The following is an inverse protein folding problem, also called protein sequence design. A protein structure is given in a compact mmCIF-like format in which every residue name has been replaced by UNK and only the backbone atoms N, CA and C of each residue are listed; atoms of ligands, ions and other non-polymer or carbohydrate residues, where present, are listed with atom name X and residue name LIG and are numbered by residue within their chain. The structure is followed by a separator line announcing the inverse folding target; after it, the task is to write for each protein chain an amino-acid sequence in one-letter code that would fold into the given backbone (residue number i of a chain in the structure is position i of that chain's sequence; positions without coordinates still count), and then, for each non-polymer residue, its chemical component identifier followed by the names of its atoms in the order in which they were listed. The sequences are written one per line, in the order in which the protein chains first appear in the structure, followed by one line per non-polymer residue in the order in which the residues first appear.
data_IF_481844560404
#
_entry.id   IF_481844560404
#
_cell.length_a   1.000
_cell.length_b   1.000
_cell.length_c   1.000
_cell.angle_alpha   90.00
_cell.angle_beta   90.00
_cell.angle_gamma   90.00
#
_symmetry.space_group_name_H-M   'P 1'
#
loop_
_entity.id
_entity.type
_entity.pdbx_description
1 polymer ?
#
# COMPACT_ATOMS: atom_id res chain seq x y z
N UNK A 1 5.07 -20.73 -1.99
CA UNK A 1 6.65 -21.01 -1.55
C UNK A 1 6.54 -20.90 -0.46
N UNK A 2 7.01 -22.03 0.84
CA UNK A 2 6.97 -21.90 2.17
C UNK A 2 8.25 -22.23 2.42
N UNK A 3 9.03 -21.71 3.55
CA UNK A 3 10.04 -22.44 4.01
C UNK A 3 9.90 -22.24 5.54
N UNK A 4 10.34 -23.81 6.57
CA UNK A 4 10.32 -23.84 7.63
C UNK A 4 11.20 -24.75 8.26
N UNK A 5 12.13 -24.60 9.55
CA UNK A 5 12.85 -24.70 10.04
C UNK A 5 13.19 -25.08 11.35
N UNK A 6 13.33 -26.14 11.95
CA UNK A 6 13.57 -26.14 13.55
C UNK A 6 14.96 -26.27 13.60
N UNK A 7 15.64 -25.74 14.44
CA UNK A 7 16.84 -25.99 15.45
C UNK A 7 16.68 -26.06 17.33
N UNK A 8 17.37 -27.12 17.06
CA UNK A 8 17.35 -27.71 18.49
C UNK A 8 18.45 -28.24 18.90
N UNK A 9 18.87 -27.27 19.92
CA UNK A 9 20.35 -27.70 20.79
C UNK A 9 20.18 -28.20 22.30
N UNK A 10 20.86 -28.90 22.42
CA UNK A 10 20.95 -29.73 23.83
C UNK A 10 20.90 -29.37 24.74
N UNK A 11 19.61 -29.01 25.64
CA UNK A 11 19.54 -27.91 26.72
C UNK A 11 18.89 -26.71 26.41
N UNK A 12 18.94 -26.44 25.41
CA UNK A 12 17.81 -24.69 25.24
C UNK A 12 16.29 -25.03 24.27
N UNK A 13 15.60 -24.07 24.18
CA UNK A 13 14.64 -23.75 23.87
C UNK A 13 14.66 -24.14 22.56
N UNK A 14 13.90 -24.85 22.05
CA UNK A 14 14.09 -25.18 20.06
C UNK A 14 13.86 -23.64 19.77
N UNK A 15 14.35 -23.31 18.52
CA UNK A 15 14.10 -22.12 17.76
C UNK A 15 13.64 -22.51 16.40
N UNK A 16 12.98 -21.77 16.03
CA UNK A 16 12.19 -21.86 14.69
C UNK A 16 11.69 -21.14 13.58
N UNK A 17 11.93 -21.13 12.30
CA UNK A 17 10.91 -19.91 11.29
C UNK A 17 10.00 -20.63 10.47
N UNK A 18 9.00 -19.73 10.24
CA UNK A 18 8.31 -19.97 9.17
C UNK A 18 8.22 -19.13 8.36
N UNK A 19 8.31 -19.55 6.58
CA UNK A 19 8.09 -18.20 5.74
C UNK A 19 7.46 -18.81 4.44
N UNK A 20 6.19 -17.88 4.25
CA UNK A 20 5.20 -18.38 3.64
C UNK A 20 5.21 -17.44 2.32
N UNK A 21 5.20 -17.64 1.28
CA UNK A 21 4.78 -16.34 0.31
C UNK A 21 4.31 -17.27 -1.19
N UNK A 22 2.93 -16.51 -1.19
CA UNK A 22 2.33 -17.09 -2.28
C UNK A 22 1.67 -15.58 -3.51
N UNK A 23 1.83 -15.40 -4.60
CA UNK A 23 1.75 -14.50 -5.51
C UNK A 23 1.08 -15.81 -6.93
N UNK A 24 -0.49 -15.17 -6.68
CA UNK A 24 -1.25 -16.04 -7.78
C UNK A 24 -2.17 -14.85 -8.20
N UNK A 25 -2.40 -15.26 -9.15
CA UNK A 25 -3.13 -14.54 -10.79
C UNK A 25 -4.83 -15.40 -9.91
N UNK A 26 -5.79 -14.38 -9.92
CA UNK A 26 -7.01 -14.93 -9.61
C UNK A 26 -8.19 -14.48 -10.59
N UNK A 27 -9.18 -15.22 -10.95
CA UNK A 27 -9.98 -14.69 -11.97
C UNK A 27 -11.33 -14.57 -11.62
N UNK A 28 -11.86 -13.36 -11.98
CA UNK A 28 -13.32 -12.58 -11.50
C UNK A 28 -13.71 -11.71 -13.09
N UNK A 29 -15.35 -12.01 -12.96
CA UNK A 29 -15.95 -11.63 -14.14
C UNK A 29 -15.58 -9.98 -14.56
N UNK A 30 -15.75 -9.48 -13.90
CA UNK A 30 -15.58 -8.07 -14.07
C UNK A 30 -14.20 -7.37 -14.15
N UNK A 31 -12.68 -7.73 -13.78
CA UNK A 31 -11.74 -7.42 -13.92
C UNK A 31 -10.99 -8.63 -14.82
N UNK A 32 -10.25 -7.22 -15.83
CA UNK A 32 -9.22 -7.89 -17.00
C UNK A 32 -8.18 -8.81 -15.61
N UNK A 33 -7.30 -8.27 -14.79
CA UNK A 33 -6.40 -8.59 -13.66
C UNK A 33 -6.75 -9.14 -12.56
N UNK A 34 -6.11 -9.43 -12.08
CA UNK A 34 -6.20 -9.84 -10.11
C UNK A 34 -5.30 -10.45 -9.84
N UNK A 35 -4.23 -9.84 -8.63
CA UNK A 35 -3.26 -10.35 -8.25
C UNK A 35 -3.63 -10.80 -6.72
N UNK A 36 -3.15 -11.72 -6.36
CA UNK A 36 -3.43 -11.67 -4.86
C UNK A 36 -1.98 -12.64 -4.34
N UNK A 37 -1.17 -11.41 -3.48
CA UNK A 37 0.02 -11.81 -2.76
C UNK A 37 -0.54 -11.82 -0.86
N UNK A 38 0.03 -13.20 -0.60
CA UNK A 38 0.62 -12.90 0.72
C UNK A 38 1.99 -13.68 1.29
N UNK A 39 2.27 -12.89 2.35
CA UNK A 39 3.91 -12.99 2.64
C UNK A 39 3.50 -13.53 3.86
N UNK A 40 4.08 -14.13 4.68
CA UNK A 40 3.91 -14.62 6.12
C UNK A 40 5.48 -14.70 6.40
N UNK A 41 5.92 -14.38 7.38
CA UNK A 41 7.23 -14.14 8.20
C UNK A 41 7.20 -14.92 10.10
N UNK A 42 7.92 -15.12 10.28
CA UNK A 42 7.82 -15.69 11.58
C UNK A 42 9.04 -16.08 12.04
N UNK A 43 9.64 -15.99 13.18
CA UNK A 43 10.14 -16.44 13.71
C UNK A 43 10.36 -16.57 15.36
N UNK A 44 10.21 -17.71 16.18
CA UNK A 44 10.55 -17.78 17.54
C UNK A 44 11.63 -16.65 18.36
N UNK A 45 12.57 -16.25 17.76
CA UNK A 45 13.70 -15.79 18.58
C UNK A 45 14.37 -15.13 17.61
N UNK A 46 14.31 -13.89 18.11
CA UNK A 46 14.53 -12.23 17.59
C UNK A 46 16.35 -12.58 16.93
N UNK A 47 17.20 -13.36 17.71
CA UNK A 47 18.52 -13.35 17.08
C UNK A 47 18.90 -14.74 16.35
N UNK A 48 17.89 -15.45 15.98
CA UNK A 48 17.78 -16.74 15.38
C UNK A 48 18.53 -16.55 14.01
N UNK A 49 17.78 -15.98 13.32
CA UNK A 49 17.28 -15.87 11.83
C UNK A 49 19.58 -15.52 11.35
N UNK A 50 19.87 -14.26 12.52
CA UNK A 50 21.22 -14.25 11.93
C UNK A 50 22.19 -15.09 12.68
N UNK A 51 22.06 -15.67 14.01
CA UNK A 51 23.22 -16.37 14.69
C UNK A 51 23.18 -17.84 13.64
N UNK A 52 22.45 -18.05 13.36
CA UNK A 52 21.83 -19.56 12.23
C UNK A 52 22.22 -19.52 11.13
N UNK A 53 22.82 -18.25 10.48
CA UNK A 53 22.60 -17.78 9.01
C UNK A 53 21.64 -18.26 8.06
N UNK A 54 20.57 -18.49 8.61
CA UNK A 54 19.41 -18.85 7.54
C UNK A 54 19.44 -18.28 6.05
N UNK A 55 19.47 -19.37 5.20
CA UNK A 55 19.89 -18.85 3.81
C UNK A 55 18.37 -19.29 3.54
N UNK A 56 17.32 -18.24 2.85
CA UNK A 56 15.97 -18.63 2.41
C UNK A 56 15.50 -17.24 1.07
N UNK A 57 14.78 -18.14 0.37
CA UNK A 57 14.39 -16.93 -1.01
C UNK A 57 13.52 -16.43 -0.56
N UNK A 58 12.40 -16.28 0.22
CA UNK A 58 11.45 -15.69 0.89
C UNK A 58 11.69 -14.54 1.64
N UNK A 59 12.40 -14.49 2.59
CA UNK A 59 13.14 -13.62 3.61
C UNK A 59 14.28 -12.46 2.84
N UNK A 60 13.88 -11.14 3.09
CA UNK A 60 15.12 -10.27 2.35
C UNK A 60 15.35 -9.43 3.75
N UNK A 61 14.71 -9.76 4.63
CA UNK A 61 15.50 -8.87 5.70
C UNK A 61 15.70 -9.74 6.87
N UNK A 62 16.57 -10.21 7.38
CA UNK A 62 16.70 -10.92 8.72
C UNK A 62 16.73 -10.08 10.10
N UNK A 63 16.71 -8.75 10.22
CA UNK A 63 15.90 -7.69 11.39
C UNK A 63 14.44 -7.48 11.15
N UNK A 64 14.23 -7.33 9.96
CA UNK A 64 12.53 -6.88 10.28
C UNK A 64 11.60 -8.05 9.14
N UNK A 65 10.64 -8.45 10.15
CA UNK A 65 9.84 -9.44 9.40
C UNK A 65 8.92 -8.69 8.87
N UNK A 66 8.14 -9.08 7.61
CA UNK A 66 7.02 -8.83 6.93
C UNK A 66 5.87 -9.65 7.04
N UNK A 67 4.75 -9.52 7.41
CA UNK A 67 3.63 -9.98 7.21
C UNK A 67 2.76 -8.80 6.28
N UNK A 68 2.39 -9.49 5.29
CA UNK A 68 1.63 -9.13 4.10
C UNK A 68 0.26 -9.64 3.59
N UNK A 69 -0.87 -8.76 2.93
CA UNK A 69 -1.57 -9.45 2.04
C UNK A 69 -2.04 -8.11 0.86
N UNK A 70 -2.12 -8.41 -0.15
CA UNK A 70 -1.95 -7.43 -1.09
C UNK A 70 -3.19 -8.10 -1.91
N UNK A 71 -4.07 -7.70 -1.96
CA UNK A 71 -5.35 -7.81 -3.27
C UNK A 71 -5.29 -5.95 -4.20
N UNK A 72 -4.54 -6.49 -5.89
CA UNK A 72 -4.80 -5.84 -6.53
C UNK A 72 -5.35 -6.21 -8.32
N UNK A 73 -7.05 -5.52 -8.13
CA UNK A 73 -7.82 -5.84 -9.43
C UNK A 73 -7.76 -4.35 -10.11
N UNK A 74 -7.52 -4.88 -11.62
CA UNK A 74 -7.41 -3.72 -12.49
C UNK A 74 -8.64 -4.24 -13.81
N UNK A 75 -9.36 -3.69 -13.99
CA UNK A 75 -10.24 -3.44 -15.41
C UNK A 75 -9.91 -2.20 -16.10
N UNK A 76 -10.76 -2.19 -16.99
CA UNK A 76 -10.51 -0.88 -18.28
C UNK A 76 -10.73 0.57 -17.70
N UNK A 77 -11.57 0.36 -16.92
CA UNK A 77 -11.79 1.94 -16.35
C UNK A 77 -11.38 2.04 -14.57
N UNK A 78 -11.11 1.07 -13.81
CA UNK A 78 -11.24 1.06 -12.37
C UNK A 78 -9.92 0.15 -12.18
N UNK A 79 -8.92 0.31 -11.19
CA UNK A 79 -8.02 -0.26 -10.59
C UNK A 79 -8.47 -0.01 -8.73
N UNK A 80 -7.84 -1.13 -8.44
CA UNK A 80 -8.08 -0.93 -7.15
C UNK A 80 -6.80 -1.75 -6.33
N UNK A 81 -5.93 -1.03 -5.68
CA UNK A 81 -4.98 -1.93 -4.97
C UNK A 81 -5.36 -2.05 -3.20
N UNK A 82 -5.73 -3.19 -2.56
CA UNK A 82 -5.68 -3.16 -1.03
C UNK A 82 -4.36 -3.81 -0.65
N UNK A 83 -3.65 -3.36 0.40
CA UNK A 83 -2.82 -3.55 1.23
C UNK A 83 -2.94 -3.99 2.79
N UNK A 84 -2.76 -4.95 3.39
CA UNK A 84 -2.68 -5.07 4.64
C UNK A 84 -1.11 -5.67 5.40
N UNK A 85 -0.14 -4.50 6.08
CA UNK A 85 0.89 -4.85 6.21
C UNK A 85 1.15 -4.61 7.76
N UNK A 86 1.99 -5.47 8.29
CA UNK A 86 2.92 -5.78 9.34
C UNK A 86 4.20 -5.94 9.39
N UNK A 87 4.58 -5.24 10.32
CA UNK A 87 6.73 -5.45 9.95
C UNK A 87 6.62 -5.48 11.80
N UNK A 88 7.52 -6.26 11.76
CA UNK A 88 8.25 -6.91 13.18
C UNK A 88 9.17 -6.52 13.19
N UNK A 89 10.21 -5.60 13.57
CA UNK A 89 11.69 -5.28 13.62
C UNK A 89 12.17 -5.68 15.27
N UNK A 90 12.83 -6.95 14.65
CA UNK A 90 13.82 -7.62 15.68
C UNK A 90 14.66 -6.90 17.07
N UNK A 91 15.25 -5.75 16.18
CA UNK A 91 15.64 -5.30 16.87
C UNK A 91 15.43 -4.61 17.73
N UNK A 92 14.10 -3.82 18.02
CA UNK A 92 13.62 -3.15 18.59
C UNK A 92 12.91 -3.64 20.05
N UNK A 93 12.66 -2.94 21.19
CA UNK A 93 11.86 -3.10 22.27
C UNK A 93 10.63 -3.72 21.81
N UNK A 94 9.74 -4.16 22.72
CA UNK A 94 8.28 -4.80 22.58
C UNK A 94 7.58 -3.74 21.95
N UNK A 95 7.51 -2.57 23.19
CA UNK A 95 6.43 -1.51 22.80
C UNK A 95 6.87 -0.71 21.08
N UNK A 96 7.66 -0.79 20.57
CA UNK A 96 8.27 0.16 19.53
C UNK A 96 9.12 -1.08 18.28
N UNK A 97 8.30 -2.63 18.83
CA UNK A 97 8.75 -3.55 17.47
C UNK A 97 7.76 -3.48 16.20
N UNK A 98 6.41 -3.37 16.46
CA UNK A 98 5.57 -3.54 15.47
C UNK A 98 5.34 -2.10 14.45
N UNK A 99 5.13 -2.32 13.51
CA UNK A 99 4.50 -1.28 12.63
C UNK A 99 3.44 -2.05 11.66
N UNK A 100 2.09 -1.45 12.16
CA UNK A 100 0.49 -1.71 11.87
C UNK A 100 0.33 -0.60 10.33
N UNK A 101 0.42 -1.35 8.89
CA UNK A 101 -0.63 -0.40 7.98
C UNK A 101 -1.45 -1.05 7.26
N UNK A 102 -2.83 -0.98 7.60
CA UNK A 102 -4.31 -1.28 8.13
C UNK A 102 -5.67 -0.74 7.91
N UNK A 103 -5.45 -0.16 6.74
CA UNK A 103 -5.26 -0.75 5.15
C UNK A 103 -4.65 0.39 4.59
N UNK A 104 -3.61 0.44 3.74
CA UNK A 104 -3.45 0.77 2.54
C UNK A 104 -4.56 0.33 1.47
N UNK A 105 -5.32 1.65 0.85
CA UNK A 105 -6.51 1.45 -0.26
C UNK A 105 -5.82 2.60 -0.80
N UNK A 106 -5.57 2.08 -2.63
CA UNK A 106 -5.53 3.20 -3.75
C UNK A 106 -6.66 2.64 -4.86
N UNK A 107 -7.44 3.68 -5.08
CA UNK A 107 -8.71 3.22 -6.37
C UNK A 107 -8.44 4.38 -7.27
N UNK A 108 -8.74 3.89 -8.15
CA UNK A 108 -8.53 4.92 -9.52
C UNK A 108 -9.68 4.65 -10.21
N UNK A 109 -10.72 5.46 -10.57
CA UNK A 109 -11.82 4.99 -11.14
C UNK A 109 -11.70 6.23 -12.42
N UNK A 110 -11.80 5.97 -14.12
CA UNK A 110 -12.11 6.62 -14.86
C UNK A 110 -13.57 6.45 -15.25
N UNK A 111 -14.09 8.09 -15.24
CA UNK A 111 -15.72 8.70 -15.02
C UNK A 111 -15.91 8.55 -16.85
N UNK A 112 -17.18 8.05 -17.61
CA UNK A 112 -17.67 8.16 -18.60
C UNK A 112 -17.99 9.68 -18.57
N UNK A 113 -17.64 10.52 -19.42
CA UNK A 113 -17.96 12.20 -19.69
C UNK A 113 -19.12 11.62 -20.32
N UNK A 114 -20.34 12.66 -19.52
CA UNK A 114 -21.28 12.29 -20.22
C UNK A 114 -22.10 13.90 -20.35
N UNK A 115 -21.25 14.77 -20.43
CA UNK A 115 -20.86 16.45 -20.14
C UNK A 115 -21.06 16.59 -21.85
N UNK A 116 -21.27 18.05 -21.74
CA UNK A 116 -20.85 19.07 -22.95
C UNK A 116 -19.18 19.34 -23.13
N UNK A 117 -18.24 18.87 -22.19
CA UNK A 117 -16.69 19.21 -22.20
C UNK A 117 -16.14 17.85 -22.74
N UNK A 118 -15.50 18.70 -23.68
CA UNK A 118 -14.55 17.55 -24.58
C UNK A 118 -13.23 17.13 -23.58
N UNK A 119 -13.73 15.88 -23.02
CA UNK A 119 -11.67 15.20 -22.46
C UNK A 119 -12.50 14.34 -21.50
N UNK A 120 -11.82 13.59 -20.54
CA UNK A 120 -11.91 13.00 -19.37
C UNK A 120 -11.95 13.39 -17.66
N UNK A 121 -13.19 12.51 -17.37
CA UNK A 121 -12.86 12.54 -15.63
C UNK A 121 -12.06 11.16 -14.96
N UNK A 122 -11.47 11.32 -14.39
CA UNK A 122 -11.02 10.43 -13.47
C UNK A 122 -10.89 10.63 -12.25
N UNK A 123 -11.47 9.55 -11.10
CA UNK A 123 -10.96 10.03 -9.52
C UNK A 123 -10.50 8.83 -9.06
N UNK A 124 -9.61 9.72 -8.36
CA UNK A 124 -8.33 8.52 -7.75
C UNK A 124 -8.49 8.94 -6.10
N UNK A 125 -8.84 7.99 -5.22
CA UNK A 125 -8.25 7.86 -3.53
C UNK A 125 -7.37 6.78 -3.16
N UNK A 126 -6.87 7.73 -2.05
CA UNK A 126 -5.45 7.13 -1.76
C UNK A 126 -6.12 7.11 0.02
N UNK A 127 -5.99 6.07 0.96
CA UNK A 127 -6.14 6.14 2.32
C UNK A 127 -5.23 4.94 2.63
N UNK A 128 -4.71 5.50 4.24
CA UNK A 128 -4.08 4.95 4.71
C UNK A 128 -4.20 5.01 6.56
N UNK A 129 -4.20 4.05 6.95
CA UNK A 129 -4.01 3.68 8.38
C UNK A 129 -2.90 3.36 8.50
N UNK A 130 -2.36 4.14 9.49
CA UNK A 130 -0.87 3.40 9.97
C UNK A 130 -0.89 3.44 11.62
N UNK A 131 -0.50 2.74 12.09
CA UNK A 131 0.05 2.74 13.62
C UNK A 131 0.99 1.99 13.97
N UNK A 132 2.07 2.69 14.63
CA UNK A 132 3.65 2.37 14.88
C UNK A 132 4.16 3.04 16.03
N UNK A 133 5.54 3.11 16.17
CA UNK A 133 6.11 3.42 17.89
C UNK A 133 5.39 3.98 18.81
N UNK A 134 4.56 2.56 19.66
CA UNK A 134 4.33 2.64 20.43
C UNK A 134 3.27 4.28 20.50
N UNK A 135 1.85 3.86 19.63
CA UNK A 135 0.65 4.81 20.45
C UNK A 135 0.68 5.79 19.25
N UNK A 136 1.24 6.29 17.95
CA UNK A 136 1.81 6.52 16.79
C UNK A 136 0.45 6.41 15.76
N UNK A 137 -0.02 7.12 15.95
CA UNK A 137 -1.50 6.96 14.81
C UNK A 137 -1.72 7.53 13.98
N UNK A 138 -1.70 7.18 12.31
CA UNK A 138 -2.09 8.13 11.22
C UNK A 138 -3.58 7.91 10.61
N UNK A 139 -3.87 8.70 10.52
CA UNK A 139 -5.16 8.34 9.17
C UNK A 139 -4.91 9.32 7.80
N UNK A 140 -4.99 8.89 6.87
CA UNK A 140 -4.66 10.42 5.93
C UNK A 140 -5.78 9.15 4.73
N UNK A 141 -6.76 9.95 4.30
CA UNK A 141 -7.37 9.99 2.43
C UNK A 141 -7.03 11.40 2.03
N UNK A 142 -6.80 10.85 1.46
CA UNK A 142 -6.90 11.84 0.07
C UNK A 142 -7.48 10.94 -1.61
N UNK A 143 -8.61 12.31 -1.66
CA UNK A 143 -9.57 12.05 -2.83
C UNK A 143 -9.09 13.34 -3.76
N UNK A 144 -9.42 12.82 -5.59
CA UNK A 144 -8.83 13.54 -6.46
C UNK A 144 -9.80 13.60 -7.42
N UNK A 145 -10.59 14.20 -8.32
CA UNK A 145 -11.27 14.40 -9.00
C UNK A 145 -10.61 15.38 -9.97
N UNK A 146 -9.75 14.54 -11.38
CA UNK A 146 -9.50 15.13 -12.28
C UNK A 146 -9.78 15.28 -13.56
N UNK A 147 -10.44 16.56 -13.86
CA UNK A 147 -10.38 16.51 -15.47
C UNK A 147 -9.21 16.84 -16.61
N UNK A 148 -9.39 16.09 -17.71
CA UNK A 148 -7.91 16.06 -18.60
C UNK A 148 -9.25 16.44 -19.75
N UNK A 149 -8.42 17.64 -20.58
CA UNK A 149 -9.66 18.22 -21.73
C UNK A 149 -8.67 17.41 -23.06
N UNK A 150 -9.78 16.88 -23.74
CA UNK A 150 -9.14 16.52 -24.84
C UNK A 150 -8.27 17.90 -25.81
N UNK A 151 -7.00 16.99 -26.11
CA UNK A 151 -6.08 17.95 -26.78
C UNK A 151 -6.03 18.73 -28.25
N UNK A 152 -6.12 19.63 -28.70
CA UNK A 152 -6.88 20.17 -29.76
C UNK A 152 -5.25 21.20 -30.26
N UNK A 153 -5.54 21.02 -31.32
CA UNK A 153 -4.13 21.62 -32.01
C UNK A 153 -4.98 22.87 -33.02
N UNK A 154 -4.72 24.05 -33.01
CA UNK A 154 -5.24 25.35 -33.71
C UNK A 154 -4.39 25.09 -35.26
N UNK A 155 -5.33 25.96 -35.72
CA UNK A 155 -4.42 26.00 -37.40
C UNK A 155 -3.56 26.49 -37.56
N UNK A 156 -3.03 26.80 -36.58
CA UNK A 156 -1.77 27.91 -36.19
C UNK A 156 -0.90 27.08 -35.57
N UNK A 157 -0.79 26.07 -35.61
CA UNK A 157 -0.62 25.31 -34.76
C UNK A 157 0.11 24.91 -33.36
N UNK A 158 -0.72 25.71 -32.82
CA UNK A 158 -0.51 25.98 -30.87
C UNK A 158 -1.91 24.72 -30.89
N UNK A 159 -0.87 23.97 -29.87
CA UNK A 159 -1.36 22.70 -28.91
C UNK A 159 -2.36 23.34 -27.71
N UNK A 160 -3.22 23.41 -27.53
CA UNK A 160 -3.90 23.04 -26.57
C UNK A 160 -5.09 22.03 -25.58
N UNK A 161 -3.91 22.11 -24.07
CA UNK A 161 -4.68 21.18 -23.21
C UNK A 161 -5.00 21.73 -21.98
N UNK A 162 -5.79 21.33 -21.55
CA UNK A 162 -6.25 22.07 -19.55
C UNK A 162 -6.45 21.08 -19.08
N UNK A 163 -5.89 21.04 -17.55
CA UNK A 163 -6.30 20.84 -16.57
C UNK A 163 -7.26 20.94 -15.38
N UNK A 164 -7.81 19.93 -15.21
CA UNK A 164 -8.51 20.54 -13.51
C UNK A 164 -7.96 19.78 -12.28
N UNK A 165 -8.26 20.15 -10.92
CA UNK A 165 -8.07 19.00 -10.13
C UNK A 165 -9.24 19.87 -8.88
N UNK A 166 -9.62 18.85 -8.37
CA UNK A 166 -10.35 19.15 -7.20
C UNK A 166 -9.87 18.13 -6.11
N UNK A 167 -9.01 18.66 -5.24
CA UNK A 167 -8.23 17.60 -4.17
C UNK A 167 -9.20 17.84 -2.85
N UNK A 168 -9.65 16.69 -2.07
CA UNK A 168 -9.86 16.63 -1.07
C UNK A 168 -8.85 16.20 -0.15
N UNK A 169 -7.92 16.33 1.13
CA UNK A 169 -6.78 15.74 1.79
C UNK A 169 -7.65 16.03 3.36
N UNK A 170 -7.76 14.64 3.88
CA UNK A 170 -8.28 14.72 6.03
C UNK A 170 -7.12 13.97 5.78
N UNK A 171 -6.65 14.37 7.43
CA UNK A 171 -5.49 14.06 8.17
C UNK A 171 -6.16 13.41 9.62
N UNK A 172 -6.01 12.52 10.50
CA UNK A 172 -5.71 12.75 11.35
C UNK A 172 -4.91 11.71 12.32
N UNK A 173 -4.71 12.01 13.84
CA UNK A 173 -3.74 11.83 13.71
C UNK A 173 -3.12 11.73 15.55
N UNK A 174 -2.77 11.00 16.03
CA UNK A 174 -2.34 10.79 17.43
C UNK A 174 -1.20 10.51 17.89
N UNK A 175 -0.50 11.64 18.76
CA UNK A 175 0.75 11.50 18.83
C UNK A 175 1.71 11.69 17.76
N UNK A 176 1.32 12.03 16.61
CA UNK A 176 2.38 11.94 15.51
C UNK A 176 3.22 13.59 15.52
N UNK A 177 4.20 13.60 14.81
CA UNK A 177 4.55 15.28 15.02
C UNK A 177 4.42 15.79 13.10
N UNK A 178 4.09 14.47 12.23
CA UNK A 178 3.85 14.57 11.03
C UNK A 178 2.33 15.21 10.54
N UNK A 179 1.51 14.88 10.86
CA UNK A 179 -0.07 15.13 11.00
C UNK A 179 -1.14 15.50 11.60
N UNK A 180 -1.94 16.29 11.54
CA UNK A 180 -2.84 16.63 12.64
C UNK A 180 -3.97 16.46 11.93
N UNK A 181 -4.87 16.54 12.90
CA UNK A 181 -6.40 16.26 12.70
C UNK A 181 -6.72 17.86 11.76
N UNK A 182 -6.83 17.40 10.36
CA UNK A 182 -7.26 18.74 9.52
C UNK A 182 -8.50 17.76 8.21
N UNK A 183 -8.62 19.19 7.51
CA UNK A 183 -9.51 18.89 6.22
C UNK A 183 -9.55 19.87 5.40
N UNK A 184 -8.52 19.69 4.01
CA UNK A 184 -8.35 20.24 3.04
C UNK A 184 -9.07 20.27 1.87
N UNK A 185 -8.94 21.81 1.27
CA UNK A 185 -9.75 21.41 -0.47
C UNK A 185 -8.97 22.24 -1.00
N UNK A 186 -8.01 21.74 -2.10
CA UNK A 186 -7.59 22.33 -3.06
C UNK A 186 -7.86 22.38 -4.48
N UNK A 187 -8.31 23.30 -5.12
CA UNK A 187 -9.02 23.49 -6.62
C UNK A 187 -7.55 23.87 -7.15
N UNK A 188 -7.07 23.61 -8.30
CA UNK A 188 -6.21 23.72 -9.27
C UNK A 188 -6.55 23.72 -10.41
N UNK A 189 -5.92 24.64 -11.92
CA UNK A 189 -5.85 24.44 -13.23
C UNK A 189 -4.61 24.85 -13.77
N UNK A 190 -4.25 23.56 -14.89
CA UNK A 190 -3.61 24.17 -15.93
C UNK A 190 -3.55 24.21 -17.61
N UNK A 191 -3.21 25.33 -18.07
CA UNK A 191 -3.61 25.69 -19.21
C UNK A 191 -2.37 25.25 -20.06
#
# INVERSE_FOLDING_TARGET
ISDFGIFSEKNENSKNHFFYNLDKALDFDYFDETNLKIKIEKTSNDTYLRAQKIESKIINNYGILENSFNLSMNSSDLFVDANFEIYEDLDKNKSDRYEYILPRIQLTKNIDNKTSLDGNFSFKSNNVIKNYQTNIFEKININDLVFNSTPTISKRGFYNNYEFILKNANTDSQNSGNYKQDENYYFGGLF
#
